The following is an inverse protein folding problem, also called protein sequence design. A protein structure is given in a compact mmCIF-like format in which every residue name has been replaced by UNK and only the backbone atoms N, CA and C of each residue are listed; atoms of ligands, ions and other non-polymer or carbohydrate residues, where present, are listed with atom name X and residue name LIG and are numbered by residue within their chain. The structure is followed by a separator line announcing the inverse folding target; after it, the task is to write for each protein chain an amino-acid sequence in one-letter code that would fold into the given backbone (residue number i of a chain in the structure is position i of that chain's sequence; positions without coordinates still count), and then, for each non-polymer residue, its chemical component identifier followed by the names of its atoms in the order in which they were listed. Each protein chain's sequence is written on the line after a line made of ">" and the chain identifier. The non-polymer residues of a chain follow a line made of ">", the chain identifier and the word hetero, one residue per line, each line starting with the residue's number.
data_IF_787907372174
#
_entry.id   IF_787907372174
#
_cell.length_a   1.000
_cell.length_b   1.000
_cell.length_c   1.000
_cell.angle_alpha   90.00
_cell.angle_beta   90.00
_cell.angle_gamma   90.00
#
_symmetry.space_group_name_H-M   'P 1'
#
loop_
_entity.id
_entity.type
_entity.pdbx_description
1 polymer ?
#
# COMPACT_ATOMS: atom_id res chain seq x y z
N UNK A 1 -12.88 -5.59 10.04
CA UNK A 1 -11.84 -4.89 10.51
C UNK A 1 -11.81 -4.09 10.09
N UNK A 2 -11.31 -2.83 10.78
CA UNK A 2 -11.19 -1.28 10.35
C UNK A 2 -9.75 -0.75 10.42
N UNK A 3 -9.50 -0.18 10.02
CA UNK A 3 -8.05 0.57 9.89
C UNK A 3 -7.27 0.83 11.31
N UNK A 4 -8.47 1.38 12.19
CA UNK A 4 -7.81 1.45 13.54
C UNK A 4 -6.99 0.49 14.27
N UNK A 5 -7.15 -1.17 13.64
CA UNK A 5 -6.49 -2.23 14.30
C UNK A 5 -5.10 -2.20 13.46
N UNK A 6 -4.76 -1.63 12.42
CA UNK A 6 -3.65 -1.61 11.74
C UNK A 6 -2.88 -0.66 12.35
N UNK A 7 -3.64 0.98 12.39
CA UNK A 7 -2.75 2.22 13.16
C UNK A 7 -2.43 1.97 14.38
N UNK A 8 -2.93 1.15 14.92
CA UNK A 8 -2.88 0.61 16.60
C UNK A 8 -1.52 -0.15 16.61
N UNK A 9 -1.25 -1.00 15.85
CA UNK A 9 -0.31 -1.86 15.14
C UNK A 9 1.11 -0.85 14.86
N UNK A 10 1.20 0.39 14.53
CA UNK A 10 1.92 1.17 14.14
C UNK A 10 2.27 1.52 12.10
N UNK A 11 0.70 1.39 11.64
CA UNK A 11 0.90 1.72 10.30
C UNK A 11 0.48 3.77 10.43
N UNK A 12 1.00 4.17 9.59
CA UNK A 12 0.82 5.68 9.75
C UNK A 12 0.08 6.26 8.23
N UNK A 13 -0.87 6.66 8.45
CA UNK A 13 -1.15 7.77 7.56
C UNK A 13 -0.17 8.02 6.29
N UNK A 14 -0.44 7.87 5.39
CA UNK A 14 0.72 9.00 3.88
C UNK A 14 0.14 9.32 3.56
N UNK A 15 -0.85 9.28 2.58
CA UNK A 15 -1.68 10.05 2.02
C UNK A 15 -3.17 9.22 1.86
N UNK A 16 -3.42 10.65 1.03
CA UNK A 16 -5.40 10.36 0.14
C UNK A 16 -4.95 10.20 -1.61
N UNK A 17 -5.49 9.06 -2.49
CA UNK A 17 -5.71 9.48 -3.33
C UNK A 17 -7.33 9.56 -3.73
N UNK A 18 -7.52 10.72 -4.40
CA UNK A 18 -8.55 10.96 -5.11
C UNK A 18 -8.90 11.16 -6.11
N UNK A 19 -9.95 11.19 -6.75
CA UNK A 19 -10.52 11.57 -8.08
C UNK A 19 -9.79 13.04 -8.89
N UNK A 20 -9.38 12.82 -9.50
CA UNK A 20 -9.01 14.32 -10.48
C UNK A 20 -9.14 14.88 -11.84
N UNK A 21 -10.00 15.38 -12.22
CA UNK A 21 -9.69 16.06 -14.03
C UNK A 21 -7.92 16.71 -14.06
N UNK A 22 -7.39 16.94 -13.33
CA UNK A 22 -6.60 17.80 -13.70
C UNK A 22 -5.27 16.62 -14.21
N UNK A 23 -5.51 15.21 -14.42
CA UNK A 23 -4.55 14.36 -14.85
C UNK A 23 -5.24 13.31 -16.17
N UNK A 24 -4.69 13.22 -16.86
CA UNK A 24 -5.46 12.08 -17.66
C UNK A 24 -5.80 10.30 -16.85
N UNK A 25 -5.05 10.00 -16.11
CA UNK A 25 -4.96 8.83 -15.24
C UNK A 25 -6.74 9.06 -14.00
N UNK A 26 -6.94 10.30 -13.88
CA UNK A 26 -8.24 10.70 -13.43
C UNK A 26 -8.16 11.36 -11.81
N UNK A 27 -6.58 10.25 -11.08
CA UNK A 27 -6.64 9.78 -9.60
C UNK A 27 -5.53 11.33 -9.66
N UNK A 28 -5.71 12.23 -8.40
CA UNK A 28 -4.57 13.56 -7.74
C UNK A 28 -4.33 12.44 -6.63
N UNK A 29 -2.54 12.62 -5.72
CA UNK A 29 -2.77 12.48 -5.00
C UNK A 29 -2.34 13.50 -3.64
N UNK A 30 -2.87 13.39 -2.71
CA UNK A 30 -2.61 13.93 -1.22
C UNK A 30 -1.64 14.40 -0.88
N UNK A 31 -1.18 15.43 -0.19
CA UNK A 31 0.13 14.61 0.34
C UNK A 31 1.37 14.32 0.08
N UNK A 32 1.90 14.89 -1.82
CA UNK A 32 3.10 14.87 -2.48
C UNK A 32 3.77 15.44 -1.71
N UNK A 33 3.88 16.44 -0.90
CA UNK A 33 5.05 17.04 -0.30
C UNK A 33 5.70 16.27 0.30
N UNK A 34 4.79 15.27 1.53
CA UNK A 34 5.29 14.07 2.63
C UNK A 34 5.97 13.07 1.94
N UNK A 35 5.24 12.75 1.01
CA UNK A 35 6.33 11.46 -0.08
C UNK A 35 7.72 12.03 -0.72
N UNK A 36 7.27 13.38 -1.46
CA UNK A 36 8.74 13.68 -2.03
C UNK A 36 9.56 14.25 -1.05
N UNK A 37 9.21 14.77 -0.23
CA UNK A 37 10.35 15.18 0.97
C UNK A 37 11.06 14.24 1.60
N UNK A 38 10.13 12.85 1.76
CA UNK A 38 10.87 12.01 2.46
C UNK A 38 11.07 10.92 1.63
N UNK A 39 11.80 10.92 0.45
CA UNK A 39 11.52 9.99 -0.94
C UNK A 39 12.75 8.73 -0.52
N UNK A 40 13.84 9.43 -0.06
CA UNK A 40 14.67 8.06 0.20
C UNK A 40 13.71 7.15 1.95
N UNK A 41 13.73 7.80 2.37
CA UNK A 41 12.64 6.76 3.54
C UNK A 41 11.73 5.89 2.72
N UNK A 42 10.97 6.79 1.83
CA UNK A 42 9.60 5.59 1.34
C UNK A 42 10.36 5.19 0.01
N UNK A 43 11.92 4.89 -0.48
CA UNK A 43 12.11 4.34 -1.49
C UNK A 43 12.76 3.04 -1.01
N UNK A 44 12.11 2.33 0.35
CA UNK A 44 12.37 1.41 1.09
C UNK A 44 10.70 0.47 0.61
N UNK A 45 11.29 -0.90 0.95
CA UNK A 45 10.06 -1.82 1.26
C UNK A 45 8.98 -1.74 2.21
N UNK A 46 7.50 -1.96 2.31
CA UNK A 46 6.84 -1.80 3.16
C UNK A 46 5.59 -2.79 2.85
N UNK A 47 4.88 -2.73 3.76
CA UNK A 47 3.46 -2.86 3.37
C UNK A 47 2.47 -1.62 2.94
N UNK A 48 1.41 -1.48 2.98
CA UNK A 48 0.45 -0.62 2.45
C UNK A 48 -0.66 -1.11 2.38
N UNK A 49 -1.78 -0.30 3.48
CA UNK A 49 -3.25 -0.68 3.09
C UNK A 49 -3.95 0.66 2.50
N UNK A 50 -5.07 0.16 2.05
CA UNK A 50 -5.69 1.04 1.31
C UNK A 50 -7.01 0.98 2.38
N UNK A 51 -7.73 1.87 2.61
CA UNK A 51 -8.83 2.35 3.35
C UNK A 51 -9.89 3.30 2.85
N UNK A 52 -10.95 3.21 2.99
CA UNK A 52 -12.05 4.12 2.92
C UNK A 52 -12.41 5.41 3.88
N UNK A 53 -13.43 6.35 3.49
CA UNK A 53 -13.21 7.36 4.85
C UNK A 53 -13.86 6.70 6.12
N UNK A 54 -14.26 6.04 5.97
CA UNK A 54 -15.43 4.85 7.15
C UNK A 54 -14.54 4.09 7.70
N UNK A 55 -12.99 3.69 7.21
CA UNK A 55 -12.06 3.16 7.70
C UNK A 55 -12.17 1.40 7.59
N UNK A 56 -12.81 1.32 6.62
CA UNK A 56 -12.73 0.02 5.84
C UNK A 56 -11.54 -0.54 5.23
N UNK A 57 -11.14 -1.43 5.65
CA UNK A 57 -9.98 -1.91 4.68
C UNK A 57 -10.19 -2.35 3.07
N UNK A 58 -9.75 -1.71 2.54
CA UNK A 58 -9.83 -2.17 0.86
C UNK A 58 -8.76 -3.06 0.37
N UNK A 59 -8.01 -2.97 0.30
CA UNK A 59 -6.50 -3.64 0.00
C UNK A 59 -5.48 -3.55 1.15
N UNK A 60 -4.69 -4.80 1.45
CA UNK A 60 -3.61 -5.10 1.92
C UNK A 60 -2.33 -5.58 0.49
N UNK A 61 -1.22 -5.00 0.88
CA UNK A 61 -0.50 -4.78 0.06
C UNK A 61 1.23 -5.17 0.12
N UNK A 62 2.14 -5.26 -0.37
CA UNK A 62 3.75 -4.76 -0.17
C UNK A 62 4.21 -4.53 -1.20
N UNK A 63 5.11 -3.95 -0.96
CA UNK A 63 6.00 -3.17 -2.62
C UNK A 63 7.71 -3.30 -1.94
N UNK A 64 8.46 -3.59 -2.83
CA UNK A 64 9.88 -3.24 -2.63
C UNK A 64 10.58 -1.81 -2.47
N UNK A 65 9.45 -1.29 -2.93
CA UNK A 65 9.71 0.46 -3.06
C UNK A 65 8.14 1.27 -2.89
N UNK A 66 8.30 1.81 -1.52
CA UNK A 66 7.00 2.35 -1.60
C UNK A 66 6.87 4.08 -2.50
N UNK A 67 7.78 4.35 -2.63
CA UNK A 67 7.96 6.00 -3.28
C UNK A 67 6.98 5.07 -4.88
N UNK A 68 7.91 4.26 -5.27
CA UNK A 68 7.63 3.94 -6.69
C UNK A 68 6.11 3.43 -6.76
N UNK A 69 5.68 2.66 -5.93
CA UNK A 69 4.12 1.71 -6.03
C UNK A 69 3.59 3.30 -5.41
N UNK A 70 3.58 4.07 -4.43
CA UNK A 70 2.01 5.02 -4.67
C UNK A 70 2.38 6.11 -5.44
N UNK A 71 3.48 7.03 -5.33
CA UNK A 71 3.37 7.85 -6.34
C UNK A 71 3.46 7.78 -7.88
N UNK A 72 3.72 7.05 -8.73
CA UNK A 72 3.87 6.70 -9.95
C UNK A 72 3.03 5.32 -10.21
N UNK A 73 2.77 4.20 -9.47
CA UNK A 73 2.45 2.99 -10.06
C UNK A 73 0.50 2.99 -10.34
N UNK A 74 -0.15 4.05 -9.14
CA UNK A 74 -1.39 3.55 -9.12
C UNK A 74 -1.86 4.98 -10.25
N UNK A 75 -1.06 5.53 -11.00
CA UNK A 75 -0.62 6.57 -11.97
C UNK A 75 -0.82 5.96 -13.35
N UNK A 76 -0.29 4.21 -13.00
CA UNK A 76 0.37 3.80 -14.39
C UNK A 76 -1.18 2.39 -14.72
N UNK A 77 -1.45 2.99 -16.12
CA UNK A 77 -2.80 1.99 -16.93
C UNK A 77 -2.10 0.39 -16.89
N UNK A 78 -1.63 -0.19 -16.91
CA UNK A 78 -0.57 -0.97 -17.62
C UNK A 78 -0.64 -2.59 -16.09
N UNK A 79 -1.33 -2.55 -14.71
CA UNK A 79 -1.87 -3.27 -14.73
C UNK A 79 -2.93 -3.65 -13.96
N UNK A 80 -3.83 -4.80 -13.95
CA UNK A 80 -5.10 -5.06 -13.56
C UNK A 80 -5.27 -4.26 -12.57
N UNK A 81 -4.70 -4.57 -11.18
CA UNK A 81 -4.67 -4.40 -10.09
C UNK A 81 -4.69 -3.07 -9.63
N UNK A 82 -3.73 -2.28 -10.37
CA UNK A 82 -4.03 -0.95 -10.70
C UNK A 82 -5.02 0.22 -11.20
N UNK A 83 -5.47 -0.95 -12.15
CA UNK A 83 -6.79 -0.41 -12.80
C UNK A 83 -8.09 -0.54 -11.88
N UNK A 84 -8.24 -1.68 -11.36
CA UNK A 84 -8.97 -1.30 -10.50
C UNK A 84 -9.08 -0.77 -9.14
N UNK A 85 -7.96 -0.45 -8.59
CA UNK A 85 -7.92 0.41 -7.44
C UNK A 85 -8.47 1.89 -8.00
N UNK A 86 -7.73 2.17 -9.34
CA UNK A 86 -7.88 3.38 -10.07
C UNK A 86 -9.30 3.63 -10.46
N UNK A 87 -10.51 3.25 -10.40
CA UNK A 87 -11.54 2.85 -11.15
C UNK A 87 -12.78 2.68 -9.91
N UNK A 88 -12.20 2.29 -8.89
CA UNK A 88 -12.75 2.66 -7.32
C UNK A 88 -12.82 4.00 -6.52
N UNK A 89 -10.98 4.53 -7.11
CA UNK A 89 -11.11 5.72 -6.68
C UNK A 89 -12.09 6.78 -7.49
N UNK A 90 -12.28 6.76 -8.81
CA UNK A 90 -12.87 7.65 -9.33
C UNK A 90 -14.26 7.29 -9.21
N UNK A 91 -15.11 6.10 -9.31
CA UNK A 91 -16.48 5.58 -9.55
C UNK A 91 -17.36 6.18 -7.88
N UNK A 92 -16.37 5.40 -7.43
CA UNK A 92 -17.20 4.58 -5.54
C UNK A 92 -16.62 5.95 -4.68
N UNK A 93 -15.13 6.06 -4.48
CA UNK A 93 -14.69 6.89 -3.13
C UNK A 93 -13.54 7.14 -3.29
N UNK A 94 -13.02 8.09 -2.27
CA UNK A 94 -11.20 8.43 -2.32
C UNK A 94 -10.78 7.12 -0.77
N UNK A 95 -9.77 6.59 -1.15
CA UNK A 95 -8.86 6.10 -0.57
C UNK A 95 -7.74 6.52 -0.02
N UNK A 96 -7.65 6.55 1.41
CA UNK A 96 -6.62 6.81 2.23
C UNK A 96 -4.97 5.32 2.51
N UNK A 97 -4.27 6.26 2.20
CA UNK A 97 -3.01 5.43 2.16
C UNK A 97 -2.28 4.72 3.52
N UNK A 98 -2.17 4.22 4.29
CA UNK A 98 -1.65 3.57 5.28
C UNK A 98 0.13 3.30 5.32
N UNK A 99 1.03 3.08 5.62
CA UNK A 99 1.93 2.44 5.20
C UNK A 99 2.99 1.99 6.75
N UNK A 100 3.31 0.83 6.50
CA UNK A 100 4.54 0.41 7.68
C UNK A 100 5.68 0.35 6.43
N UNK A 101 6.73 0.91 6.74
CA UNK A 101 7.83 0.73 6.61
C UNK A 101 8.81 -0.76 6.74
N UNK A 102 9.55 -1.00 6.00
CA UNK A 102 10.23 -2.42 6.38
C UNK A 102 11.56 -2.33 5.44
N UNK A 103 12.43 -1.46 6.02
CA UNK A 103 14.08 -1.44 5.28
C UNK A 103 14.67 -2.80 5.08
N UNK A 104 15.04 -2.58 3.97
CA UNK A 104 16.09 -4.07 4.18
C UNK A 104 17.34 -4.06 4.88
N UNK A 105 17.33 -5.68 5.41
CA UNK A 105 18.34 -5.22 6.29
C UNK A 105 19.46 -6.51 5.55
N UNK A 106 20.40 -6.18 5.93
CA UNK A 106 21.97 -6.38 5.20
C UNK A 106 22.67 -7.39 5.93
N UNK A 107 22.60 -8.72 5.66
CA UNK A 107 22.93 -10.31 6.21
C UNK A 107 24.21 -10.94 5.54
N UNK A 108 25.38 -11.40 5.83
CA UNK A 108 26.82 -12.19 5.74
C UNK A 108 26.22 -13.46 5.70
N UNK A 109 26.24 -14.02 4.52
CA UNK A 109 25.82 -15.30 4.25
C UNK A 109 27.10 -16.19 3.45
N UNK A 110 27.88 -17.07 4.04
CA UNK A 110 28.82 -17.41 3.46
C UNK A 110 29.83 -16.59 2.36
N UNK A 111 29.94 -15.39 2.91
CA UNK A 111 30.80 -13.87 2.35
C UNK A 111 30.43 -13.25 1.51
N UNK A 112 28.85 -14.02 1.57
CA UNK A 112 28.45 -12.82 -0.02
C UNK A 112 27.24 -11.62 1.18
N UNK A 113 27.34 -10.57 0.68
CA UNK A 113 25.94 -9.30 1.27
C UNK A 113 24.69 -10.03 0.58
N UNK A 114 24.15 -10.36 1.60
CA UNK A 114 22.43 -10.74 1.49
C UNK A 114 21.83 -9.96 1.58
N UNK A 115 20.67 -9.05 1.01
CA UNK A 115 19.76 -8.07 1.48
C UNK A 115 18.20 -8.96 1.12
N UNK A 116 17.49 -8.42 2.79
CA UNK A 116 16.09 -8.91 3.04
C UNK A 116 15.26 -7.95 3.09
N UNK A 117 13.65 -8.33 2.77
CA UNK A 117 12.73 -7.12 3.66
C UNK A 117 11.65 -8.24 3.73
N UNK A 118 11.10 -8.42 5.35
CA UNK A 118 10.22 -8.92 5.24
C UNK A 118 8.83 -8.30 5.62
N UNK A 119 8.31 -7.64 3.97
CA UNK A 119 7.47 -6.77 3.74
C UNK A 119 6.53 -8.17 3.57
N UNK A 120 7.10 -8.81 2.19
CA UNK A 120 5.91 -10.03 1.70
C UNK A 120 5.51 -10.86 2.99
N UNK A 121 6.16 -11.15 3.91
CA UNK A 121 5.80 -12.06 5.28
C UNK A 121 4.97 -11.79 5.73
N UNK A 122 5.00 -9.96 6.12
CA UNK A 122 4.27 -9.40 6.53
C UNK A 122 2.89 -9.40 6.01
N UNK A 123 2.42 -9.10 4.66
CA UNK A 123 1.49 -9.19 3.98
C UNK A 123 0.74 -9.98 3.94
N UNK A 124 1.27 -11.44 3.85
CA UNK A 124 1.28 -12.52 3.77
C UNK A 124 0.48 -13.00 5.13
N UNK A 125 0.96 -12.48 6.57
CA UNK A 125 0.17 -12.98 7.41
C UNK A 125 -0.62 -11.96 7.72
N UNK A 126 -0.78 -10.82 7.32
CA UNK A 126 -1.85 -10.03 7.78
C UNK A 126 -3.35 -10.45 6.88
N UNK A 127 -2.75 -10.87 5.68
CA UNK A 127 -3.93 -11.09 4.56
C UNK A 127 -4.72 -12.43 5.30
N UNK A 128 -3.85 -13.50 5.83
CA UNK A 128 -4.61 -14.71 6.58
C UNK A 128 -5.37 -14.13 7.75
N UNK A 129 -4.65 -13.34 8.78
CA UNK A 129 -5.43 -12.90 9.20
C UNK A 129 -6.99 -12.28 9.61
N UNK A 130 -6.60 -11.15 8.50
CA UNK A 130 -7.77 -10.65 7.92
C UNK A 130 -9.12 -11.78 7.24
N UNK A 131 -8.46 -12.70 6.43
CA UNK A 131 -9.66 -13.57 5.70
C UNK A 131 -9.88 -14.84 6.65
N UNK A 132 -9.04 -14.95 7.67
CA UNK A 132 -9.09 -15.53 9.04
C UNK A 132 -10.89 -15.06 9.93
N UNK A 133 -10.15 -13.88 10.05
CA UNK A 133 -11.17 -12.87 11.16
C UNK A 133 -12.90 -12.28 10.67
N UNK A 134 -12.57 -12.35 9.12
CA UNK A 134 -13.55 -11.77 8.37
C UNK A 134 -14.34 -12.82 7.42
N UNK A 135 -13.65 -14.31 7.15
CA UNK A 135 -14.31 -14.70 5.93
C UNK A 135 -13.82 -14.14 4.61
N UNK A 136 -13.52 -13.06 4.17
CA UNK A 136 -13.16 -12.74 2.62
C UNK A 136 -12.21 -12.38 3.14
N UNK A 137 -11.42 -11.81 1.32
CA UNK A 137 -10.05 -10.94 1.52
C UNK A 137 -10.90 -9.64 1.17
N UNK A 138 -9.86 -8.59 1.52
CA UNK A 138 -10.36 -7.53 1.20
C UNK A 138 -11.13 -6.84 -0.20
N UNK A 139 -11.69 -6.23 -0.13
CA UNK A 139 -12.42 -6.21 -1.68
C UNK A 139 -11.52 -5.79 -2.69
N UNK A 140 -10.34 -5.76 -2.68
CA UNK A 140 -9.85 -4.67 -3.52
C UNK A 140 -8.29 -5.99 -3.69
N UNK A 141 -8.34 -6.48 -2.89
CA UNK A 141 -7.45 -7.96 -3.08
C UNK A 141 -7.45 -9.26 -3.88
N UNK A 142 -7.34 -9.44 -4.41
CA UNK A 142 -7.53 -10.69 -5.49
C UNK A 142 -7.23 -11.86 -5.10
N UNK A 143 -5.86 -12.13 -4.39
CA UNK A 143 -5.66 -13.59 -3.99
C UNK A 143 -4.71 -12.89 -2.92
N UNK A 144 -4.25 -14.31 -1.85
CA UNK A 144 -3.12 -14.10 -1.00
C UNK A 144 -1.93 -15.07 -1.89
N UNK A 145 -1.13 -14.26 -1.74
CA UNK A 145 0.29 -14.76 -2.36
C UNK A 145 1.10 -15.11 -1.39
#
# INVERSE_FOLDING_TARGET
>A
MDINFYTDKGFDFLCELEPSNMYAQGIALKCVRKIKDNREHYSQPGVYILANKQGEVLKIGQTSNMFNRIYTQYKCVNNITNRRIREHIKTIEPVSVYVYMLPREKTNILGHTVYTSFAGGLEHSLLKEYKTTTKLLPKLNTMIR
#
